data_IF_067002969831
#
_entry.id   IF_067002969831
#
_cell.length_a   1.000
_cell.length_b   1.000
_cell.length_c   1.000
_cell.angle_alpha   90.00
_cell.angle_beta   90.00
_cell.angle_gamma   90.00
#
_symmetry.space_group_name_H-M   'P 1'
#
loop_
_entity.id
_entity.type
_entity.pdbx_description
1 polymer ?
#
# COMPACT_ATOMS: atom_id res chain seq x y z
N UNK A 1 7.28 -7.56 -1.85
CA UNK A 1 6.15 -8.27 -1.94
C UNK A 1 5.41 -7.57 -3.59
N UNK A 2 5.01 -8.31 -4.41
CA UNK A 2 4.39 -7.56 -5.13
C UNK A 2 3.05 -7.54 -5.27
N UNK A 3 2.39 -6.39 -5.40
CA UNK A 3 1.27 -5.71 -5.43
C UNK A 3 0.34 -4.99 -6.50
N UNK A 4 -0.15 -6.50 -6.85
CA UNK A 4 -0.20 -6.24 -8.58
C UNK A 4 -2.12 -5.77 -8.83
N UNK A 5 -2.10 -5.11 -8.16
CA UNK A 5 -3.92 -4.46 -8.43
C UNK A 5 -3.72 -3.98 -9.77
N UNK A 6 -2.98 -3.17 -10.68
CA UNK A 6 -2.72 -2.63 -11.68
C UNK A 6 -2.85 -3.65 -13.00
N UNK A 7 -2.12 -4.45 -12.66
CA UNK A 7 -1.27 -5.76 -13.84
C UNK A 7 -2.31 -6.33 -14.41
N UNK A 8 -3.56 -6.26 -13.92
CA UNK A 8 -4.65 -7.22 -13.87
C UNK A 8 -5.85 -6.52 -14.43
N UNK A 9 -5.82 -5.35 -14.78
CA UNK A 9 -6.70 -4.47 -14.92
C UNK A 9 -6.57 -3.84 -16.49
N UNK A 10 -5.15 -2.92 -16.53
CA UNK A 10 -5.38 -2.61 -17.77
C UNK A 10 -3.32 -2.31 -17.40
N UNK A 11 -2.42 -3.44 -17.84
CA UNK A 11 -1.33 -3.21 -17.76
C UNK A 11 -0.45 -2.38 -19.06
N UNK A 12 0.12 -1.91 -18.55
CA UNK A 12 1.30 -1.45 -19.96
C UNK A 12 2.25 -2.18 -20.60
N UNK A 13 1.87 -2.18 -21.78
CA UNK A 13 3.39 -2.87 -22.83
C UNK A 13 4.32 -2.43 -23.35
N UNK A 14 4.70 -0.96 -23.47
CA UNK A 14 5.76 -0.19 -23.89
C UNK A 14 5.39 1.24 -23.06
N UNK A 15 6.58 2.20 -23.13
CA UNK A 15 6.63 3.41 -22.81
C UNK A 15 5.42 4.68 -23.15
N UNK A 16 4.68 4.54 -24.37
CA UNK A 16 3.55 5.00 -24.88
C UNK A 16 2.55 4.52 -23.76
N UNK A 17 2.02 3.29 -23.89
CA UNK A 17 0.78 2.95 -22.89
C UNK A 17 1.03 3.19 -21.24
N UNK A 18 2.21 3.28 -21.16
CA UNK A 18 2.56 3.58 -19.66
C UNK A 18 2.24 5.17 -19.44
N UNK A 19 3.04 5.76 -20.29
CA UNK A 19 2.28 7.04 -20.61
C UNK A 19 1.24 7.80 -20.40
N UNK A 20 0.26 6.87 -21.45
CA UNK A 20 -1.26 7.13 -21.06
C UNK A 20 -2.05 6.87 -20.02
N UNK A 21 -1.43 5.58 -18.91
CA UNK A 21 -2.13 5.12 -17.77
C UNK A 21 -1.76 6.13 -16.79
N UNK A 22 -0.89 6.71 -17.07
CA UNK A 22 -0.29 7.75 -15.69
C UNK A 22 -0.96 8.92 -16.31
N UNK A 23 -0.93 8.98 -17.48
CA UNK A 23 -1.73 10.38 -17.61
C UNK A 23 -3.52 10.64 -17.27
N UNK A 24 -3.69 9.29 -17.29
CA UNK A 24 -5.61 8.95 -16.65
C UNK A 24 -5.23 9.64 -15.63
N UNK A 25 -4.20 9.79 -14.65
CA UNK A 25 -4.45 9.71 -12.87
C UNK A 25 -3.56 11.35 -12.57
N UNK A 26 -2.53 11.29 -13.27
CA UNK A 26 -1.93 13.04 -12.97
C UNK A 26 -1.45 13.49 -13.98
N UNK A 27 -1.46 14.91 -13.78
CA UNK A 27 -0.80 15.84 -14.78
C UNK A 27 0.29 15.93 -15.62
N UNK A 28 0.78 16.22 -16.84
CA UNK A 28 2.10 15.76 -17.49
C UNK A 28 3.07 16.13 -16.64
N UNK A 29 3.06 16.65 -16.19
CA UNK A 29 4.56 17.90 -15.33
C UNK A 29 4.87 16.59 -14.28
N UNK A 30 3.70 16.16 -13.81
CA UNK A 30 3.79 14.87 -12.67
C UNK A 30 3.96 13.30 -13.19
N UNK A 31 3.58 13.20 -14.57
CA UNK A 31 3.38 11.76 -15.33
C UNK A 31 5.37 12.10 -15.49
N UNK A 32 5.58 13.24 -16.59
CA UNK A 32 6.80 13.52 -16.76
C UNK A 32 8.09 13.16 -16.06
N UNK A 33 8.01 13.47 -14.56
CA UNK A 33 8.94 13.18 -13.34
C UNK A 33 8.81 12.05 -13.14
N UNK A 34 7.60 11.57 -13.38
CA UNK A 34 8.07 10.02 -12.48
C UNK A 34 8.51 8.96 -13.16
N UNK A 35 8.29 9.13 -14.77
CA UNK A 35 8.61 8.32 -15.95
C UNK A 35 10.48 8.46 -15.79
N UNK A 36 11.06 10.26 -15.23
CA UNK A 36 12.49 10.07 -15.05
C UNK A 36 12.70 9.37 -13.71
N UNK A 37 12.31 9.38 -12.79
CA UNK A 37 12.62 8.89 -11.53
C UNK A 37 12.87 7.54 -11.32
N UNK A 38 11.91 7.05 -12.14
CA UNK A 38 11.70 5.57 -12.11
C UNK A 38 12.55 4.68 -13.57
N UNK A 39 13.34 3.84 -13.09
CA UNK A 39 14.42 2.98 -13.78
C UNK A 39 13.18 2.05 -14.87
N UNK A 40 13.07 2.95 -16.11
CA UNK A 40 12.08 1.66 -16.84
C UNK A 40 12.58 0.44 -18.06
N UNK A 41 12.04 0.15 -18.02
CA UNK A 41 12.53 -1.29 -19.20
C UNK A 41 13.07 -0.91 -20.28
N UNK A 42 13.76 -1.67 -20.93
CA UNK A 42 14.28 -1.34 -22.39
C UNK A 42 13.32 -1.40 -23.46
N UNK A 43 13.58 -0.39 -24.69
CA UNK A 43 12.56 -1.09 -26.18
C UNK A 43 12.50 -1.97 -26.37
N UNK A 44 13.40 -3.29 -25.98
CA UNK A 44 13.42 -4.93 -26.14
C UNK A 44 13.01 -5.39 -25.16
N UNK A 45 12.52 -5.16 -23.83
CA UNK A 45 11.58 -5.57 -22.80
C UNK A 45 10.26 -6.44 -23.10
N UNK A 46 10.69 -7.59 -22.41
CA UNK A 46 8.51 -8.42 -22.42
C UNK A 46 7.73 -7.39 -21.68
N UNK A 47 6.66 -7.27 -22.22
CA UNK A 47 5.17 -6.76 -21.58
C UNK A 47 5.17 -7.19 -20.45
N UNK A 48 5.86 -7.96 -19.69
CA UNK A 48 5.66 -8.12 -18.10
C UNK A 48 6.48 -7.35 -17.48
N UNK A 49 7.48 -6.74 -18.52
CA UNK A 49 8.32 -6.04 -17.59
C UNK A 49 7.50 -4.63 -17.21
N UNK A 50 7.40 -4.44 -18.66
CA UNK A 50 6.20 -2.89 -18.31
C UNK A 50 4.76 -2.95 -17.74
N UNK A 51 4.37 -4.28 -17.11
CA UNK A 51 3.29 -4.30 -16.52
C UNK A 51 3.81 -4.26 -15.13
N UNK A 52 4.83 -5.02 -14.72
CA UNK A 52 5.15 -4.86 -13.55
C UNK A 52 5.62 -3.39 -13.09
N UNK A 53 6.73 -2.57 -13.59
CA UNK A 53 6.93 -1.29 -13.64
C UNK A 53 5.59 -0.28 -13.42
N UNK A 54 4.74 -0.50 -14.25
CA UNK A 54 3.82 0.82 -14.73
C UNK A 54 2.95 -0.04 -13.52
N UNK A 55 2.81 -1.27 -12.62
CA UNK A 55 2.07 -1.53 -11.47
C UNK A 55 2.68 -1.11 -10.31
N UNK A 56 3.83 -1.08 -10.32
CA UNK A 56 4.63 -0.31 -9.00
C UNK A 56 4.70 1.30 -9.53
N UNK A 57 4.52 1.93 -9.84
CA UNK A 57 4.68 3.43 -10.37
C UNK A 57 3.40 3.47 -9.83
N UNK A 58 2.31 2.71 -10.46
CA UNK A 58 0.96 3.42 -9.58
C UNK A 58 0.88 2.96 -8.57
N UNK A 59 1.22 2.04 -7.77
CA UNK A 59 0.95 1.28 -6.27
C UNK A 59 1.33 2.63 -5.05
N UNK A 60 3.07 3.29 -5.72
CA UNK A 60 3.65 4.15 -5.01
C UNK A 60 2.18 4.79 -5.48
N UNK A 61 1.99 5.69 -6.13
CA UNK A 61 1.61 6.94 -6.26
C UNK A 61 -0.02 7.13 -5.42
N UNK A 62 -0.94 6.03 -5.86
CA UNK A 62 -2.26 6.07 -5.03
C UNK A 62 -2.40 5.46 -4.08
N UNK A 63 -1.49 4.94 -3.28
CA UNK A 63 -1.42 4.34 -2.20
C UNK A 63 0.15 4.51 -1.32
N UNK A 64 1.20 3.74 -1.37
CA UNK A 64 2.23 3.41 -0.89
C UNK A 64 2.86 4.61 -0.28
N UNK A 65 3.49 5.49 -1.48
CA UNK A 65 4.01 6.83 -1.23
C UNK A 65 3.39 8.21 -0.96
N UNK A 66 1.94 8.18 -1.38
CA UNK A 66 1.15 9.10 -0.55
C UNK A 66 0.80 9.06 0.69
N UNK A 67 0.31 7.71 1.37
CA UNK A 67 0.11 7.56 2.89
C UNK A 67 1.37 8.13 3.63
N UNK A 68 2.96 7.70 2.81
CA UNK A 68 4.10 8.05 3.89
C UNK A 68 4.27 9.52 3.96
N UNK A 69 4.03 10.08 2.74
CA UNK A 69 3.89 11.58 2.63
C UNK A 69 3.05 12.36 3.36
N UNK A 70 1.67 11.34 3.41
CA UNK A 70 0.90 12.56 4.04
C UNK A 70 1.02 12.26 5.40
N UNK A 71 1.10 11.08 5.83
CA UNK A 71 1.89 10.53 7.40
C UNK A 71 3.13 11.52 7.69
N UNK A 72 4.13 11.61 6.98
CA UNK A 72 5.07 13.04 7.74
C UNK A 72 4.86 14.15 7.41
N UNK A 73 3.55 14.52 6.52
CA UNK A 73 3.04 16.08 6.60
C UNK A 73 1.96 15.69 8.25
N UNK A 74 1.39 15.13 8.53
CA UNK A 74 0.67 15.36 9.63
C UNK A 74 1.53 15.40 10.94
N UNK A 75 2.28 14.12 11.03
CA UNK A 75 3.12 14.52 12.23
C UNK A 75 4.33 16.13 12.10
N UNK A 76 4.13 16.92 11.50
CA UNK A 76 4.64 17.79 11.49
C UNK A 76 3.55 18.94 12.22
N UNK A 77 2.11 18.12 12.67
CA UNK A 77 1.78 19.08 13.76
C UNK A 77 0.06 18.49 14.62
N UNK A 78 0.62 16.77 14.37
CA UNK A 78 0.35 15.86 15.18
C UNK A 78 0.79 15.36 15.98
N UNK A 79 0.50 15.04 17.53
CA UNK A 79 1.45 14.13 18.32
C UNK A 79 1.80 12.94 17.92
N UNK A 80 2.79 12.09 17.98
CA UNK A 80 3.16 10.90 17.32
C UNK A 80 2.17 9.87 17.51
N UNK A 81 1.42 10.31 18.74
CA UNK A 81 0.84 8.46 19.67
C UNK A 81 -1.13 8.98 18.95
N UNK A 82 -1.46 10.08 17.95
CA UNK A 82 -2.13 10.27 17.18
C UNK A 82 -2.17 9.43 15.71
N UNK A 83 -1.43 9.01 15.53
CA UNK A 83 -0.89 8.73 14.04
C UNK A 83 -0.67 7.49 13.91
N UNK A 84 -2.04 6.56 13.70
CA UNK A 84 -1.59 5.04 13.92
C UNK A 84 -1.83 4.33 12.32
N UNK A 85 -0.15 4.33 12.15
CA UNK A 85 -0.24 3.56 10.95
C UNK A 85 0.42 1.62 11.61
N UNK A 86 -0.42 0.76 9.78
CA UNK A 86 -0.30 -0.30 10.06
C UNK A 86 -0.39 -0.58 8.45
N UNK A 87 0.42 -1.83 8.33
CA UNK A 87 0.71 -2.69 7.50
C UNK A 87 -0.19 -4.20 7.58
N UNK A 88 -0.87 -4.79 6.80
CA UNK A 88 -1.62 -6.01 6.99
C UNK A 88 -1.12 -6.89 5.29
N UNK A 89 -0.29 -7.76 5.65
CA UNK A 89 0.56 -8.76 4.81
C UNK A 89 -0.04 -10.42 5.07
N UNK A 90 -0.94 -10.46 5.94
CA UNK A 90 -1.46 -11.80 6.53
C UNK A 90 -2.56 -11.80 4.98
N UNK A 91 -2.57 -12.93 4.59
CA UNK A 91 -3.60 -13.29 3.55
C UNK A 91 -4.45 -14.75 3.60
N UNK A 92 -5.75 -14.59 4.02
CA UNK A 92 -6.65 -15.69 4.38
C UNK A 92 -6.41 -16.73 3.66
N UNK A 93 -6.55 -17.83 3.90
CA UNK A 93 -6.75 -18.94 2.80
C UNK A 93 -8.04 -18.91 1.99
N UNK A 94 -8.98 -18.38 2.72
CA UNK A 94 -10.31 -18.98 1.98
C UNK A 94 -10.72 -17.49 1.07
N UNK A 95 -9.48 -16.39 0.52
CA UNK A 95 -9.10 -15.53 -0.33
C UNK A 95 -8.90 -16.57 -1.64
N UNK A 96 -8.05 -17.99 -1.75
CA UNK A 96 -7.91 -18.83 -2.96
C UNK A 96 -9.73 -19.07 -3.18
N UNK A 97 -10.81 -18.70 -2.88
CA UNK A 97 -11.91 -19.48 -3.55
C UNK A 97 -12.35 -18.04 -4.89
N UNK A 98 -11.59 -17.21 -4.55
CA UNK A 98 -12.07 -15.38 -5.83
C UNK A 98 -11.04 -15.05 -6.11
N UNK A 99 -9.61 -15.58 -5.65
CA UNK A 99 -8.24 -14.68 -6.04
C UNK A 99 -7.46 -15.73 -5.82
N UNK A 100 -6.98 -15.81 -7.44
CA UNK A 100 -5.26 -16.66 -7.07
C UNK A 100 -4.06 -16.51 -6.16
N UNK A 101 -3.78 -17.31 -5.87
CA UNK A 101 -3.03 -17.99 -4.98
C UNK A 101 -1.35 -16.99 -5.07
N UNK A 102 -1.44 -17.06 -6.52
CA UNK A 102 0.10 -16.66 -6.86
C UNK A 102 -0.30 -14.43 -6.53
N UNK A 103 -1.03 -14.13 -7.03
CA UNK A 103 -1.44 -12.42 -6.57
C UNK A 103 -1.58 -12.39 -5.46
N UNK A 104 -1.05 -12.91 -4.31
CA UNK A 104 -0.39 -12.85 -3.00
C UNK A 104 -2.18 -11.76 -2.18
N UNK A 105 -1.43 -10.56 -1.32
CA UNK A 105 -1.95 -9.85 -1.06
C UNK A 105 -2.02 -8.42 -2.20
N UNK A 106 -3.53 -8.26 -2.39
CA UNK A 106 -3.76 -7.45 -3.67
C UNK A 106 -4.75 -6.14 -2.79
N UNK A 107 -5.08 -5.07 -3.49
CA UNK A 107 -5.75 -4.04 -2.84
C UNK A 107 -6.62 -4.14 -2.42
N UNK A 108 -7.76 -3.72 -1.35
CA UNK A 108 -8.89 -4.16 -0.89
C UNK A 108 -9.35 -5.93 -0.40
N UNK A 109 -7.73 -6.79 -0.64
CA UNK A 109 -8.04 -7.69 -0.12
C UNK A 109 -8.64 -7.98 1.79
N UNK A 110 -8.06 -7.42 2.14
CA UNK A 110 -7.88 -7.21 3.50
C UNK A 110 -9.33 -6.41 3.79
N UNK A 111 -10.39 -6.21 2.97
CA UNK A 111 -11.85 -5.48 3.22
C UNK A 111 -12.55 -6.66 4.72
N UNK A 112 -12.47 -7.94 4.42
CA UNK A 112 -13.44 -8.98 5.29
C UNK A 112 -12.31 -8.28 6.48
N UNK A 113 -11.45 -8.29 6.64
CA UNK A 113 -11.20 -8.11 8.28
C UNK A 113 -11.68 -6.58 8.61
N UNK A 114 -11.91 -6.01 7.81
CA UNK A 114 -12.27 -4.61 8.95
C UNK A 114 -13.49 -4.16 8.32
N UNK A 115 -14.28 -5.01 8.03
CA UNK A 115 -15.88 -4.91 8.35
C UNK A 115 -16.51 -6.34 8.69
N UNK A 116 -15.74 -7.44 9.38
CA UNK A 116 -15.96 -7.98 10.37
C UNK A 116 -16.83 -9.21 9.75
N UNK A 117 -16.97 -9.03 8.44
CA UNK A 117 -17.38 -10.03 7.36
C UNK A 117 -16.10 -11.42 6.81
N UNK A 118 -15.19 -11.70 7.95
CA UNK A 118 -14.70 -12.79 7.51
C UNK A 118 -15.17 -13.98 7.94
N UNK A 119 -16.36 -14.50 8.43
CA UNK A 119 -17.05 -15.47 8.32
C UNK A 119 -17.39 -15.71 6.57
N UNK A 120 -18.71 -14.86 5.97
CA UNK A 120 -19.09 -14.75 4.70
C UNK A 120 -17.47 -14.88 3.87
N UNK A 121 -16.31 -14.07 4.05
CA UNK A 121 -15.11 -14.61 3.46
C UNK A 121 -14.76 -16.28 3.36
N UNK A 122 -15.34 -16.87 4.50
CA UNK A 122 -15.05 -18.26 4.45
C UNK A 122 -13.67 -18.46 5.31
N UNK A 123 -13.78 -17.90 6.28
CA UNK A 123 -12.57 -17.88 7.14
C UNK A 123 -13.19 -18.39 8.48
N UNK A 124 -11.50 -19.48 8.78
CA UNK A 124 -11.90 -20.20 9.61
C UNK A 124 -11.73 -20.30 11.40
N UNK A 125 -12.28 -20.66 11.98
CA UNK A 125 -12.28 -20.40 13.87
C UNK A 125 -10.99 -19.40 14.31
N UNK A 126 -9.80 -20.33 13.52
CA UNK A 126 -8.12 -19.69 13.73
C UNK A 126 -7.84 -18.36 13.00
N UNK A 127 -8.75 -18.14 11.73
CA UNK A 127 -8.59 -16.79 10.63
C UNK A 127 -8.85 -15.78 11.69
N UNK A 128 -10.12 -16.18 12.33
CA UNK A 128 -11.30 -15.27 13.31
C UNK A 128 -10.41 -14.98 14.37
N UNK A 129 -10.29 -15.89 15.36
CA UNK A 129 -9.32 -15.26 16.12
C UNK A 129 -8.46 -14.87 16.27
N UNK A 130 -7.22 -14.61 15.28
CA UNK A 130 -6.07 -13.92 14.63
C UNK A 130 -6.98 -12.57 14.56
N UNK A 131 -7.97 -12.43 13.09
CA UNK A 131 -8.54 -11.10 13.37
C UNK A 131 -9.12 -10.32 14.08
N UNK A 132 -9.73 -11.12 15.33
CA UNK A 132 -10.33 -10.54 16.51
C UNK A 132 -8.99 -10.09 17.45
N UNK A 133 -8.10 -10.19 17.85
CA UNK A 133 -7.17 -9.86 18.04
C UNK A 133 -6.19 -8.99 17.43
N UNK A 134 -5.90 -8.67 15.93
CA UNK A 134 -5.67 -7.38 15.45
C UNK A 134 -6.67 -6.33 15.50
N UNK A 135 -8.24 -6.80 15.15
CA UNK A 135 -9.11 -5.45 15.71
C UNK A 135 -9.36 -5.04 17.14
N UNK A 136 -9.15 -5.51 17.84
CA UNK A 136 -8.88 -5.28 19.50
C UNK A 136 -8.55 -3.67 19.62
N UNK A 137 -7.43 -3.57 19.01
CA UNK A 137 -6.72 -2.14 19.17
C UNK A 137 -7.82 -0.75 18.29
N UNK A 138 -8.17 -1.67 17.41
CA UNK A 138 -9.08 -0.19 16.96
C UNK A 138 -10.76 -0.59 17.29
N UNK A 139 -11.60 -1.61 17.58
CA UNK A 139 -12.50 -1.76 19.06
C UNK A 139 -12.26 -0.35 19.96
N UNK A 140 -10.73 -1.06 20.73
CA UNK A 140 -10.74 0.26 21.79
C UNK A 140 -10.89 1.87 21.66
N UNK A 141 -9.75 2.08 20.59
CA UNK A 141 -9.94 3.12 19.85
C UNK A 141 -11.23 3.56 19.58
N UNK A 142 -12.28 3.04 18.76
CA UNK A 142 -13.89 3.09 18.33
C UNK A 142 -14.44 3.80 19.57
N UNK A 143 -14.02 2.74 21.07
CA UNK A 143 -15.02 3.07 21.96
C UNK A 143 -14.05 4.39 22.63
N UNK A 144 -13.54 4.88 22.23
CA UNK A 144 -12.78 6.17 23.05
C UNK A 144 -11.72 6.10 24.18
N UNK A 145 -11.17 4.95 24.18
CA UNK A 145 -10.35 4.41 25.05
C UNK A 145 -8.83 4.80 23.99
N UNK A 146 -7.85 5.51 25.12
CA UNK A 146 -5.84 4.89 24.44
C UNK A 146 -5.47 3.73 24.44
N UNK A 147 -5.80 2.98 23.32
CA UNK A 147 -4.77 1.79 23.52
C UNK A 147 -3.30 2.14 22.87
N UNK A 148 -2.70 1.40 23.58
CA UNK A 148 -1.39 1.32 23.42
C UNK A 148 -0.75 0.55 21.72
N UNK A 149 -1.06 1.85 20.87
CA UNK A 149 -0.85 1.05 19.38
C UNK A 149 0.76 0.36 19.52
N UNK A 150 1.69 1.09 20.18
CA UNK A 150 3.17 0.50 20.13
C UNK A 150 3.83 1.03 19.01
N UNK A 151 3.43 1.03 17.72
CA UNK A 151 4.52 1.49 16.36
C UNK A 151 3.75 3.11 16.58
N UNK A 152 5.38 3.59 16.77
CA UNK A 152 4.78 4.95 16.96
C UNK A 152 6.02 6.34 16.46
N UNK A 153 5.65 7.02 15.44
CA UNK A 153 6.19 8.21 14.78
C UNK A 153 6.00 7.61 12.88
N UNK A 154 7.28 8.45 12.45
CA UNK A 154 7.00 7.82 10.46
C UNK A 154 7.77 6.61 10.65
N UNK A 155 8.52 6.18 11.19
CA UNK A 155 9.32 4.94 10.91
C UNK A 155 8.72 4.23 11.24
N UNK A 156 7.89 4.07 12.44
CA UNK A 156 7.11 2.52 12.73
C UNK A 156 5.79 2.08 12.43
N UNK A 157 5.51 0.87 11.88
CA UNK A 157 4.16 0.43 11.47
C UNK A 157 3.35 -0.26 12.24
N UNK A 158 2.51 -1.06 12.49
CA UNK A 158 1.93 -2.46 13.29
C UNK A 158 1.57 -2.99 11.78
N UNK A 159 2.31 -4.36 11.99
CA UNK A 159 2.06 -5.08 10.75
C UNK A 159 1.20 -6.83 11.32
N UNK A 160 -0.17 -6.83 10.97
CA UNK A 160 -0.32 -8.36 10.14
C UNK A 160 0.55 -8.80 9.64
N UNK A 161 1.57 -9.68 9.82
CA UNK A 161 2.56 -10.17 9.17
C UNK A 161 2.14 -11.60 8.13
N UNK A 162 2.87 -11.87 7.26
CA UNK A 162 1.97 -13.24 6.50
C UNK A 162 2.10 -14.36 7.48
N UNK A 163 2.76 -14.44 8.29
CA UNK A 163 2.55 -15.41 8.81
C UNK A 163 1.85 -16.01 10.02
N UNK A 164 0.90 -14.70 10.16
CA UNK A 164 -0.50 -14.58 11.31
C UNK A 164 0.32 -14.07 12.75
N UNK A 165 1.27 -13.11 12.46
CA UNK A 165 1.57 -12.52 13.54
C UNK A 165 1.39 -11.34 13.73
N UNK A 166 1.17 -10.16 14.90
CA UNK A 166 1.00 -8.89 15.10
C UNK A 166 2.28 -8.38 15.32
N UNK A 167 2.92 -7.73 14.73
CA UNK A 167 4.57 -7.40 15.13
C UNK A 167 4.40 -5.44 14.90
N UNK A 168 5.43 -4.86 16.15
CA UNK A 168 5.61 -3.49 15.72
C UNK A 168 6.96 -4.11 15.14
N UNK A 169 7.12 -3.02 13.58
CA UNK A 169 8.17 -3.17 13.22
C UNK A 169 8.64 -1.98 12.26
N UNK A 170 9.95 -1.60 11.56
CA UNK A 170 10.32 -0.38 11.06
C UNK A 170 10.25 -0.43 10.05
N UNK A 171 9.29 0.78 8.94
CA UNK A 171 8.84 0.68 7.85
C UNK A 171 10.12 0.37 6.73
N UNK A 172 10.42 -0.66 6.49
CA UNK A 172 11.14 -0.61 5.41
C UNK A 172 11.54 -0.27 4.09
N UNK A 173 10.02 0.69 3.67
CA UNK A 173 9.61 1.06 2.21
C UNK A 173 9.96 2.78 2.49
N UNK A 174 10.01 3.11 3.97
CA UNK A 174 10.00 5.12 4.31
C UNK A 174 10.18 5.82 3.60
N UNK A 175 12.03 5.63 3.02
CA UNK A 175 12.72 6.60 2.72
C UNK A 175 11.90 6.64 0.98
N UNK A 176 12.04 5.56 0.49
CA UNK A 176 11.42 5.52 -1.05
C UNK A 176 10.71 5.87 -1.39
N UNK A 177 9.64 5.35 -0.18
CA UNK A 177 8.07 6.22 -0.47
C UNK A 177 8.26 7.78 -0.35
N UNK A 178 8.75 8.30 0.49
CA UNK A 178 9.08 9.82 1.17
C UNK A 178 9.59 10.07 -0.61
N UNK A 179 10.56 9.83 -0.93
CA UNK A 179 11.37 10.20 -2.17
C UNK A 179 10.05 10.41 -3.71
N UNK A 180 9.93 9.26 -3.90
CA UNK A 180 8.31 9.13 -4.62
C UNK A 180 7.48 10.21 -4.09
N UNK A 181 7.00 10.68 -2.74
CA UNK A 181 6.54 11.41 -2.23
C UNK A 181 6.66 13.19 -2.93
N UNK A 182 8.06 13.05 -2.70
CA UNK A 182 8.88 14.11 -3.22
C UNK A 182 9.15 14.66 -4.49
N UNK A 183 8.91 13.39 -5.38
CA UNK A 183 8.99 14.05 -6.71
C UNK A 183 7.47 14.34 -7.47
N UNK A 184 6.41 13.62 -6.94
CA UNK A 184 5.05 14.35 -7.33
C UNK A 184 4.75 15.61 -6.91
N UNK A 185 4.90 15.69 -5.84
CA UNK A 185 5.08 16.61 -4.75
C UNK A 185 5.95 18.21 -5.59
N UNK A 186 6.96 18.30 -5.62
CA UNK A 186 8.02 18.59 -6.77
C UNK A 186 7.25 19.16 -7.78
N UNK A 187 7.20 18.07 -8.85
CA UNK A 187 6.88 18.79 -10.26
C UNK A 187 5.05 19.04 -10.15
N UNK A 188 4.01 18.57 -9.24
CA UNK A 188 2.88 19.18 -8.59
C UNK A 188 3.06 21.06 -8.88
N UNK A 189 4.12 21.09 -7.63
CA UNK A 189 3.98 22.72 -7.17
C UNK A 189 5.15 23.58 -7.97
N UNK A 190 5.82 22.82 -8.74
CA UNK A 190 6.83 23.72 -9.60
C UNK A 190 8.36 24.10 -8.71
N UNK A 191 8.18 23.15 -7.73
CA UNK A 191 9.68 23.40 -7.02
C UNK A 191 10.60 22.70 -7.31
N UNK A 192 11.82 23.64 -7.21
CA UNK A 192 13.56 22.63 -7.63
C UNK A 192 14.03 21.61 -7.18
#
# INVERSE_FOLDING_TARGET
MKQLSTACVNPAFDYDSLVVQLSNYYPEKVTKALLQYYTLPTTVADKDEWADIGSIIIGDCQVHATIRGFTASLLKTMPEERVLRYRISWRAKALDNWLQPSIGMCHASDIPIWWACGRRAGYEQADLDLVSEWLNTFYQYLCGDKPAWGATGLNMIKELKAEGKVEDMEDANLDKGLEVWNVMIKAQLDLP
#
